data_IF_808765906714
#
_entry.id   IF_808765906714
#
_cell.length_a   1.000
_cell.length_b   1.000
_cell.length_c   1.000
_cell.angle_alpha   90.00
_cell.angle_beta   90.00
_cell.angle_gamma   90.00
#
_symmetry.space_group_name_H-M   'P 1'
#
loop_
_entity.id
_entity.type
_entity.pdbx_description
1 polymer ?
#
# COMPACT_ATOMS: atom_id res chain seq x y z
N UNK A 1 -3.89 0.34 12.76
CA UNK A 1 -2.46 0.68 12.19
C UNK A 1 -2.69 0.25 11.05
N UNK A 2 -1.55 1.65 10.33
CA UNK A 2 -1.72 1.64 8.67
C UNK A 2 -0.36 2.27 8.54
N UNK A 3 0.26 2.15 7.08
CA UNK A 3 1.75 2.46 6.84
C UNK A 3 0.93 3.61 5.51
N UNK A 4 2.41 5.08 5.51
CA UNK A 4 1.98 5.12 4.38
C UNK A 4 3.10 5.42 3.52
N UNK A 5 2.94 5.60 2.19
CA UNK A 5 4.27 5.91 1.47
C UNK A 5 3.41 7.05 0.34
N UNK A 6 4.50 8.20 0.00
CA UNK A 6 4.29 9.51 -0.60
C UNK A 6 4.75 8.77 -2.17
N UNK A 7 4.15 8.65 -3.11
CA UNK A 7 4.73 8.38 -4.17
C UNK A 7 4.88 9.45 -5.20
N UNK A 8 5.28 9.00 -6.67
CA UNK A 8 5.05 10.29 -7.57
C UNK A 8 3.98 10.09 -8.14
N UNK A 9 3.13 9.59 -8.05
CA UNK A 9 1.98 9.13 -8.42
C UNK A 9 0.69 9.57 -7.27
N UNK A 10 0.79 9.72 -6.25
CA UNK A 10 0.44 9.69 -4.94
C UNK A 10 0.72 9.48 -3.93
N UNK A 11 -0.46 9.02 -3.18
CA UNK A 11 -0.11 8.90 -1.35
C UNK A 11 -0.70 7.14 -1.56
N UNK A 12 -0.29 6.18 -1.53
CA UNK A 12 -0.46 4.74 -0.90
C UNK A 12 -0.24 4.36 0.37
N UNK A 13 -1.21 3.90 0.64
CA UNK A 13 -1.86 3.51 2.34
C UNK A 13 -1.88 1.77 2.41
N UNK A 14 -1.19 1.12 3.43
CA UNK A 14 -1.48 -0.18 3.77
C UNK A 14 -2.55 0.11 5.64
N UNK A 15 -3.60 -0.51 5.04
CA UNK A 15 -4.58 -0.29 6.25
C UNK A 15 -5.20 -1.65 6.63
N UNK A 16 -5.05 -1.75 7.95
CA UNK A 16 -5.72 -3.11 8.39
C UNK A 16 -7.08 -2.87 8.80
N UNK A 17 -7.73 -3.82 8.06
CA UNK A 17 -9.21 -3.84 8.12
C UNK A 17 -8.91 -5.35 8.61
N UNK A 18 -9.69 -5.18 9.92
CA UNK A 18 -9.85 -6.80 11.03
C UNK A 18 -8.53 -6.98 10.87
N UNK A 19 -8.04 -8.62 10.78
CA UNK A 19 -7.00 -9.01 10.59
C UNK A 19 -6.43 -9.70 9.75
N UNK A 20 -7.10 -8.68 8.84
CA UNK A 20 -6.04 -8.54 6.89
C UNK A 20 -5.89 -6.91 6.72
N UNK A 21 -4.83 -7.03 5.57
CA UNK A 21 -4.25 -5.68 4.94
C UNK A 21 -5.07 -5.62 3.76
N UNK A 22 -5.20 -4.00 3.02
CA UNK A 22 -5.76 -3.75 2.04
C UNK A 22 -4.68 -2.53 1.52
N UNK A 23 -4.43 -2.56 0.34
CA UNK A 23 -3.66 -1.39 -0.06
C UNK A 23 -5.04 -0.17 -0.65
N UNK A 24 -4.85 0.97 -0.30
CA UNK A 24 -5.64 2.23 -0.62
C UNK A 24 -4.79 3.16 -1.31
N UNK A 25 -5.41 3.43 -2.73
CA UNK A 25 -4.60 4.61 -3.66
C UNK A 25 -5.82 4.91 -4.14
N UNK A 26 -6.15 6.02 -4.55
CA UNK A 26 -7.14 7.13 -5.19
C UNK A 26 -8.30 7.18 -4.96
N UNK A 27 -8.63 6.74 -3.92
CA UNK A 27 -9.71 6.40 -2.79
C UNK A 27 -10.32 5.22 -2.91
N UNK A 28 -9.52 4.35 -3.45
CA UNK A 28 -9.77 2.96 -3.39
C UNK A 28 -9.63 1.78 -2.89
N UNK A 29 -9.82 1.08 -2.42
CA UNK A 29 -9.19 0.19 -1.41
C UNK A 29 -9.30 -1.16 -2.40
N UNK A 30 -8.23 -2.43 -1.97
CA UNK A 30 -8.65 -3.57 -2.30
C UNK A 30 -7.45 -4.71 -1.51
N UNK A 31 -7.70 -5.99 -1.81
CA UNK A 31 -6.85 -6.58 -1.18
C UNK A 31 -7.26 -7.53 0.06
N UNK A 32 -6.66 -7.94 0.78
CA UNK A 32 -7.05 -9.43 1.77
C UNK A 32 -5.49 -9.81 2.39
N UNK A 33 -4.82 -9.25 2.48
CA UNK A 33 -2.96 -9.36 2.63
C UNK A 33 -2.88 -10.38 4.01
N UNK A 34 -2.55 -10.87 4.33
CA UNK A 34 -2.18 -12.23 5.45
C UNK A 34 -1.10 -10.39 6.73
N UNK A 35 -0.16 -10.24 5.82
CA UNK A 35 0.31 -9.23 6.72
C UNK A 35 0.57 -7.84 5.71
N UNK A 36 1.24 -6.74 6.63
CA UNK A 36 1.82 -5.59 5.62
C UNK A 36 2.81 -5.61 4.90
N UNK A 37 3.27 -6.57 5.18
CA UNK A 37 4.74 -6.85 4.33
C UNK A 37 4.46 -7.46 2.97
N UNK A 38 2.84 -8.26 3.05
CA UNK A 38 2.59 -9.02 1.85
C UNK A 38 1.99 -7.76 1.21
N UNK A 39 1.48 -6.46 1.72
CA UNK A 39 0.15 -6.08 0.92
C UNK A 39 1.66 -4.81 0.05
N UNK A 40 2.96 -4.70 1.16
CA UNK A 40 3.87 -3.58 0.51
C UNK A 40 4.35 -4.56 -0.89
N UNK A 41 4.43 -5.46 -0.89
CA UNK A 41 5.28 -6.70 -1.93
C UNK A 41 4.01 -6.46 -3.53
N UNK A 42 2.73 -6.52 -2.40
CA UNK A 42 2.06 -6.44 -3.79
C UNK A 42 1.83 -5.08 -5.01
N UNK A 43 2.01 -3.52 -3.70
CA UNK A 43 2.34 -2.42 -3.80
C UNK A 43 3.31 -2.56 -5.57
N UNK A 44 4.28 -3.06 -4.86
CA UNK A 44 5.90 -3.08 -5.67
C UNK A 44 5.82 -3.50 -6.87
N UNK A 45 5.19 -5.10 -6.72
CA UNK A 45 4.96 -5.64 -7.50
C UNK A 45 3.79 -5.46 -9.05
N UNK A 46 3.40 -4.13 -8.40
CA UNK A 46 1.86 -3.98 -9.27
C UNK A 46 0.72 -5.09 -9.40
N UNK A 47 0.67 -5.67 -8.18
CA UNK A 47 -0.24 -6.89 -8.21
C UNK A 47 -1.27 -7.11 -6.81
N UNK A 48 -1.22 -5.59 -6.69
CA UNK A 48 -2.15 -4.85 -5.42
C UNK A 48 -3.83 -4.82 -5.71
N UNK A 49 -4.33 -5.49 -6.81
CA UNK A 49 -5.64 -5.71 -7.35
C UNK A 49 -5.98 -4.05 -7.75
N UNK A 50 -5.60 -3.31 -7.51
CA UNK A 50 -6.24 -1.83 -7.89
C UNK A 50 -5.72 -1.20 -9.27
N UNK A 51 -6.68 -1.38 -10.47
CA UNK A 51 -5.97 -0.74 -11.72
C UNK A 51 -5.70 0.31 -11.86
N UNK A 52 -5.92 1.59 -10.95
CA UNK A 52 -5.00 2.29 -11.14
C UNK A 52 -3.79 2.67 -10.75
N UNK A 53 -3.42 1.88 -9.99
CA UNK A 53 -2.14 1.55 -9.52
C UNK A 53 -1.43 0.48 -10.68
N UNK A 54 -1.89 -0.26 -10.49
CA UNK A 54 -0.88 -1.57 -11.17
C UNK A 54 -1.03 -1.56 -12.32
N UNK A 55 -1.69 -0.26 -13.26
CA UNK A 55 -1.40 0.09 -14.65
C UNK A 55 -0.19 1.04 -15.17
N UNK A 56 -0.03 1.78 -14.02
CA UNK A 56 1.06 2.77 -14.59
C UNK A 56 2.28 2.23 -14.74
N UNK A 57 2.76 3.01 -15.47
CA UNK A 57 4.19 2.60 -16.19
C UNK A 57 5.47 2.78 -15.14
N UNK A 58 5.57 3.98 -14.51
CA UNK A 58 6.95 3.98 -13.51
C UNK A 58 6.56 4.34 -12.40
N UNK A 59 6.26 3.22 -11.26
CA UNK A 59 6.46 3.85 -10.00
C UNK A 59 7.24 4.26 -9.25
N UNK A 60 8.25 4.31 -9.87
CA UNK A 60 9.64 4.66 -8.95
C UNK A 60 10.58 3.71 -7.90
N UNK A 61 10.80 4.31 -6.94
CA UNK A 61 11.36 3.35 -6.44
C UNK A 61 10.48 2.77 -4.93
N UNK A 62 9.22 2.72 -5.21
CA UNK A 62 8.27 2.25 -4.06
C UNK A 62 9.62 1.02 -3.11
N UNK A 63 9.55 1.65 -1.76
CA UNK A 63 9.87 0.49 -1.40
C UNK A 63 9.36 -0.65 -0.73
N UNK A 64 9.95 -1.67 -0.82
CA UNK A 64 8.83 -3.05 0.13
C UNK A 64 9.37 -3.10 1.11
N UNK A 65 10.55 -2.91 2.30
CA UNK A 65 10.87 -2.87 3.49
C UNK A 65 9.79 -1.44 4.00
N UNK A 66 8.77 -2.62 4.86
CA UNK A 66 8.33 -1.10 5.86
C UNK A 66 8.75 -0.43 6.33
N UNK A 67 10.08 -0.74 6.87
CA UNK A 67 11.10 0.16 7.52
C UNK A 67 10.91 1.83 6.91
N UNK A 68 10.82 1.98 5.52
CA UNK A 68 10.59 2.77 4.62
C UNK A 68 9.36 3.64 4.60
N UNK A 69 8.31 2.98 5.00
CA UNK A 69 7.08 3.42 5.08
C UNK A 69 7.23 4.05 6.32
N UNK A 70 5.94 5.51 6.23
CA UNK A 70 5.50 5.99 7.68
C UNK A 70 4.67 4.77 8.20
N UNK A 71 4.89 4.63 9.44
CA UNK A 71 3.99 4.15 10.08
C UNK A 71 2.93 5.32 10.69
N UNK A 72 1.50 4.91 10.55
CA UNK A 72 0.54 6.29 11.16
C UNK A 72 -0.13 4.90 11.95
N UNK A 73 -0.16 5.78 13.24
CA UNK A 73 -0.79 5.81 14.69
C UNK A 73 -2.19 5.28 14.56
N UNK A 74 -2.77 4.17 15.44
CA UNK A 74 -3.94 3.97 16.15
C UNK A 74 -4.68 4.52 16.03
N UNK A 75 -4.36 5.96 16.62
CA UNK A 75 -5.28 6.87 17.11
C UNK A 75 -5.76 8.03 16.48
N UNK A 76 -5.71 7.52 15.11
CA UNK A 76 -5.64 8.83 14.08
C UNK A 76 -7.64 8.71 13.63
#
# INVERSE_FOLDING_TARGET
MAYEYRSTHGVIRLVRVRSRWRVEFGGAQWGGWPSASDAAAAVVGRASGLAAWDQLGDIGNVPEDLLDWTPLGENL
#
